data_IF_232992537499
#
_entry.id   IF_232992537499
#
_cell.length_a   1.000
_cell.length_b   1.000
_cell.length_c   1.000
_cell.angle_alpha   90.00
_cell.angle_beta   90.00
_cell.angle_gamma   90.00
#
_symmetry.space_group_name_H-M   'P 1'
#
loop_
_entity.id
_entity.type
_entity.pdbx_description
1 polymer ?
#
# COMPACT_ATOMS: atom_id res chain seq x y z
N UNK A 1 -35.52 17.98 -22.37
CA UNK A 1 -34.50 18.35 -21.91
C UNK A 1 -33.70 17.31 -20.87
N UNK A 2 -32.84 17.13 -21.59
CA UNK A 2 -31.95 15.95 -20.83
C UNK A 2 -31.67 16.41 -19.86
N UNK A 3 -31.76 16.39 -18.39
CA UNK A 3 -30.95 16.24 -17.19
C UNK A 3 -29.82 15.64 -17.29
N UNK A 4 -28.79 16.17 -17.05
CA UNK A 4 -27.34 15.38 -17.03
C UNK A 4 -27.03 15.63 -15.48
N UNK A 5 -27.60 14.05 -14.87
CA UNK A 5 -26.86 14.01 -13.44
C UNK A 5 -25.73 14.38 -13.44
N UNK A 6 -25.13 15.16 -13.46
CA UNK A 6 -23.75 15.18 -12.88
C UNK A 6 -22.79 14.42 -11.48
N UNK A 7 -22.46 13.48 -11.56
CA UNK A 7 -21.94 12.11 -10.97
C UNK A 7 -20.82 12.53 -9.79
N UNK A 8 -21.23 12.14 -8.89
CA UNK A 8 -21.02 12.87 -7.67
C UNK A 8 -19.54 11.98 -7.10
N UNK A 9 -18.58 13.16 -6.53
CA UNK A 9 -17.11 12.80 -6.17
C UNK A 9 -17.11 11.08 -6.10
N UNK A 10 -16.24 10.40 -6.48
CA UNK A 10 -16.34 9.10 -6.24
C UNK A 10 -14.67 9.20 -4.75
N UNK A 11 -15.79 9.04 -3.51
CA UNK A 11 -14.29 8.93 -2.41
C UNK A 11 -14.02 7.93 -2.41
N UNK A 12 -14.44 6.09 -2.47
CA UNK A 12 -13.64 5.30 -2.40
C UNK A 12 -12.36 5.29 -3.74
N UNK A 13 -12.80 5.39 -4.88
CA UNK A 13 -11.75 5.50 -5.97
C UNK A 13 -10.57 6.38 -5.53
N UNK A 14 -11.08 7.52 -5.07
CA UNK A 14 -10.11 8.24 -4.52
C UNK A 14 -8.87 7.87 -3.47
N UNK A 15 -9.77 7.38 -2.34
CA UNK A 15 -8.55 6.75 -1.57
C UNK A 15 -8.12 5.71 -1.82
N UNK A 16 -8.53 4.73 -2.28
CA UNK A 16 -7.76 3.42 -2.98
C UNK A 16 -6.45 3.66 -4.18
N UNK A 17 -6.86 4.80 -4.49
CA UNK A 17 -5.37 5.09 -5.64
C UNK A 17 -4.64 6.16 -5.24
N UNK A 18 -4.99 6.75 -3.99
CA UNK A 18 -4.47 7.47 -2.63
C UNK A 18 -3.38 6.78 -2.19
N UNK A 19 -3.99 5.58 -1.39
CA UNK A 19 -3.41 4.04 -0.76
C UNK A 19 -2.56 3.77 -2.32
N UNK A 20 -2.97 2.97 -3.44
CA UNK A 20 -1.74 2.86 -4.55
C UNK A 20 -0.46 3.75 -4.55
N UNK A 21 -0.94 5.05 -4.52
CA UNK A 21 0.62 6.06 -4.82
C UNK A 21 1.18 5.85 -3.44
N UNK A 22 0.63 5.90 -2.36
CA UNK A 22 1.62 6.07 -1.43
C UNK A 22 2.00 4.62 -1.25
N UNK A 23 1.68 3.32 -1.19
CA UNK A 23 2.43 2.22 -0.88
C UNK A 23 3.67 2.64 -2.25
N UNK A 24 3.43 3.16 -3.59
CA UNK A 24 4.57 3.00 -4.86
C UNK A 24 5.85 4.08 -4.02
N UNK A 25 5.60 5.18 -3.34
CA UNK A 25 6.28 6.10 -2.69
C UNK A 25 7.42 5.71 -1.76
N UNK A 26 6.59 4.87 -0.77
CA UNK A 26 6.72 4.17 0.73
C UNK A 26 8.35 2.82 -0.15
N UNK A 27 7.66 2.19 -0.91
CA UNK A 27 8.92 1.15 -1.68
C UNK A 27 9.94 1.83 -2.35
N UNK A 28 9.84 2.90 -3.07
CA UNK A 28 10.58 3.51 -3.71
C UNK A 28 12.04 4.38 -2.91
N UNK A 29 11.28 4.95 -1.68
CA UNK A 29 11.85 5.62 -0.53
C UNK A 29 12.37 4.75 0.28
N UNK A 30 12.39 3.55 0.89
CA UNK A 30 12.89 2.55 1.70
C UNK A 30 14.09 2.07 0.46
N UNK A 31 14.07 1.68 -0.60
CA UNK A 31 14.91 1.14 -1.65
C UNK A 31 16.29 2.46 -1.12
N UNK A 32 15.96 3.85 -1.97
CA UNK A 32 16.51 4.78 -2.01
C UNK A 32 17.37 5.06 -0.56
N UNK A 33 16.52 5.29 0.76
CA UNK A 33 17.06 5.29 2.29
C UNK A 33 18.31 4.59 2.24
N UNK A 34 18.06 3.01 1.95
CA UNK A 34 19.59 1.53 1.72
C UNK A 34 20.08 2.43 1.00
N UNK A 35 20.47 2.72 -0.17
CA UNK A 35 21.47 2.84 -1.46
C UNK A 35 22.55 4.09 -0.46
N UNK A 36 21.75 4.98 0.21
CA UNK A 36 22.53 5.63 0.59
C UNK A 36 22.89 5.34 2.48
N UNK A 37 22.51 4.39 2.33
CA UNK A 37 23.12 3.68 3.59
C UNK A 37 24.12 4.50 4.36
N UNK A 38 25.29 4.58 3.58
CA UNK A 38 26.47 4.57 3.81
C UNK A 38 26.75 6.28 3.82
N UNK A 39 25.85 7.22 3.45
CA UNK A 39 26.11 8.83 3.29
C UNK A 39 24.99 9.21 4.23
N UNK A 40 25.15 9.20 5.52
CA UNK A 40 23.72 9.49 6.24
C UNK A 40 23.35 10.82 6.51
N UNK A 41 24.42 11.53 6.33
CA UNK A 41 24.35 13.31 6.40
C UNK A 41 23.87 13.95 4.44
N UNK A 42 23.61 12.80 3.74
CA UNK A 42 23.39 13.32 2.35
C UNK A 42 21.77 13.81 2.32
N UNK A 43 21.78 14.41 1.79
CA UNK A 43 20.60 15.62 0.80
C UNK A 43 19.56 14.54 0.97
N UNK A 44 20.12 13.29 -0.72
CA UNK A 44 19.12 12.78 -0.49
C UNK A 44 18.78 11.63 0.13
N UNK A 45 19.39 10.80 1.06
CA UNK A 45 19.08 10.09 2.79
C UNK A 45 18.06 11.16 3.27
N UNK A 46 18.03 12.31 3.91
CA UNK A 46 17.21 13.03 3.82
C UNK A 46 15.85 13.59 3.89
N UNK A 47 15.78 13.56 2.65
CA UNK A 47 14.79 13.77 1.50
C UNK A 47 14.00 12.79 1.46
N UNK A 48 14.80 11.45 1.20
CA UNK A 48 13.98 9.84 1.35
C UNK A 48 13.45 9.89 2.45
N UNK A 49 14.10 9.34 3.67
CA UNK A 49 13.88 9.30 4.95
C UNK A 49 12.33 10.76 5.24
N UNK A 50 12.41 11.78 5.04
CA UNK A 50 11.13 12.83 5.06
C UNK A 50 10.19 12.29 3.90
N UNK A 51 10.08 12.29 3.29
CA UNK A 51 8.82 11.59 2.01
C UNK A 51 8.58 10.20 2.41
N UNK A 52 9.33 9.43 3.34
CA UNK A 52 9.15 8.13 3.61
C UNK A 52 7.90 7.97 4.87
N UNK A 53 8.47 9.09 5.56
CA UNK A 53 8.14 9.58 6.84
C UNK A 53 6.25 9.94 6.34
N UNK A 54 6.39 11.07 5.67
CA UNK A 54 5.25 11.25 5.22
C UNK A 54 4.24 10.44 4.24
N UNK A 55 4.77 10.13 3.82
CA UNK A 55 3.70 8.67 2.75
C UNK A 55 3.14 7.76 3.68
N UNK A 56 4.41 7.11 4.86
CA UNK A 56 3.73 5.87 5.98
C UNK A 56 2.43 6.82 6.71
N UNK A 57 2.55 8.04 7.25
CA UNK A 57 1.79 8.56 8.07
C UNK A 57 0.48 8.91 7.18
N UNK A 58 0.59 9.41 5.76
CA UNK A 58 -0.84 9.85 4.83
C UNK A 58 -1.56 7.90 4.46
N UNK A 59 -0.71 6.92 4.29
CA UNK A 59 -1.19 5.85 3.78
C UNK A 59 -1.46 5.30 5.12
N UNK A 60 -1.45 5.19 6.72
CA UNK A 60 -2.17 4.75 7.96
C UNK A 60 -3.48 5.59 7.59
N UNK A 61 -3.40 6.87 7.36
CA UNK A 61 -4.60 7.44 7.16
C UNK A 61 -5.60 7.24 6.34
N UNK A 62 -5.65 7.15 5.10
CA UNK A 62 -6.06 6.24 3.83
C UNK A 62 -6.53 5.31 4.03
N UNK A 63 -5.73 4.27 4.86
CA UNK A 63 -5.53 3.09 5.66
C UNK A 63 -6.97 2.78 6.12
N UNK A 64 -7.06 3.90 6.95
CA UNK A 64 -8.13 3.91 8.16
C UNK A 64 -9.72 4.12 7.26
N UNK A 65 -9.59 4.84 6.41
CA UNK A 65 -10.82 5.78 5.86
C UNK A 65 -11.08 4.59 4.99
N UNK A 66 -9.92 3.68 3.87
CA UNK A 66 -10.60 3.05 3.48
C UNK A 66 -11.27 1.71 3.72
N UNK A 67 -10.78 1.28 4.98
CA UNK A 67 -11.23 -0.27 5.80
C UNK A 67 -12.74 0.81 6.29
N UNK A 68 -13.03 1.67 6.80
CA UNK A 68 -14.38 2.14 6.69
C UNK A 68 -14.88 2.12 5.71
N UNK A 69 -15.05 2.80 4.46
CA UNK A 69 -15.64 2.71 3.40
C UNK A 69 -16.10 1.79 3.15
N UNK A 70 -15.13 0.21 3.28
CA UNK A 70 -15.04 -0.94 2.52
C UNK A 70 -15.29 -2.22 3.59
N UNK A 71 -15.99 -1.88 5.00
CA UNK A 71 -16.21 -2.28 6.05
C UNK A 71 -17.25 -3.28 5.82
N UNK A 72 -18.39 -3.49 5.12
CA UNK A 72 -19.16 -4.61 4.97
C UNK A 72 -18.53 -5.62 3.95
N UNK A 73 -17.41 -5.32 3.14
CA UNK A 73 -17.38 -5.92 2.16
C UNK A 73 -16.47 -7.18 3.28
N UNK A 74 -15.74 -6.11 4.11
CA UNK A 74 -14.52 -6.72 4.73
C UNK A 74 -15.05 -8.09 5.77
N UNK A 75 -16.66 -7.45 6.15
CA UNK A 75 -16.80 -8.45 7.31
C UNK A 75 -17.62 -9.64 6.65
N UNK A 76 -18.04 -9.59 5.03
CA UNK A 76 -18.71 -10.76 4.30
C UNK A 76 -17.72 -11.56 3.51
N UNK A 77 -16.19 -10.78 3.27
CA UNK A 77 -15.41 -11.89 2.63
C UNK A 77 -14.85 -13.02 3.30
N UNK A 78 -14.06 -13.31 4.99
CA UNK A 78 -13.95 -13.96 5.13
C UNK A 78 -14.50 -15.56 5.40
N UNK A 79 -15.58 -15.63 5.10
CA UNK A 79 -16.17 -16.47 5.38
C UNK A 79 -16.89 -17.37 4.00
N UNK A 80 -16.38 -18.76 3.57
CA UNK A 80 -17.12 -19.57 3.00
C UNK A 80 -18.13 -19.69 3.39
N UNK A 81 -18.88 -21.00 2.43
CA UNK A 81 -20.41 -20.87 2.24
C UNK A 81 -20.72 -22.06 3.76
N UNK A 82 -19.39 -22.78 5.16
CA UNK A 82 -19.52 -23.89 5.14
C UNK A 82 -19.02 -22.74 6.56
N UNK A 83 -18.77 -21.36 6.76
CA UNK A 83 -18.43 -20.67 8.16
C UNK A 83 -16.60 -20.99 8.51
N UNK A 84 -15.84 -21.39 7.86
CA UNK A 84 -14.79 -21.44 7.22
C UNK A 84 -13.79 -20.34 6.59
N UNK A 85 -12.61 -20.25 6.32
CA UNK A 85 -11.94 -19.47 6.00
C UNK A 85 -12.05 -19.34 4.81
N UNK A 86 -12.62 -18.80 3.67
CA UNK A 86 -12.01 -18.31 1.95
C UNK A 86 -10.98 -18.62 1.40
N UNK A 87 -10.65 -19.17 0.27
CA UNK A 87 -9.89 -19.55 -0.63
C UNK A 87 -9.39 -18.44 -1.05
N UNK A 88 -9.51 -17.33 -1.29
CA UNK A 88 -9.55 -16.28 -2.00
C UNK A 88 -8.54 -15.38 -0.55
N UNK A 89 -8.87 -15.31 0.45
CA UNK A 89 -8.11 -15.09 1.73
C UNK A 89 -7.25 -15.74 2.20
N UNK A 90 -6.63 -16.74 1.51
CA UNK A 90 -5.80 -18.01 1.46
C UNK A 90 -4.47 -17.36 0.38
N UNK A 91 -5.01 -17.15 -0.80
CA UNK A 91 -4.61 -16.62 -2.10
C UNK A 91 -3.93 -15.12 -2.11
N UNK A 92 -4.66 -13.98 -1.18
CA UNK A 92 -4.16 -12.92 -0.88
C UNK A 92 -3.24 -13.24 0.32
N UNK A 93 -3.25 -13.42 1.43
CA UNK A 93 -2.36 -13.90 2.43
C UNK A 93 -0.82 -14.61 1.39
N UNK A 94 -1.38 -15.69 0.83
CA UNK A 94 0.26 -16.28 0.24
C UNK A 94 0.36 -14.90 -1.30
N UNK A 95 -0.15 -14.33 -1.59
CA UNK A 95 0.26 -13.53 -2.34
C UNK A 95 1.02 -11.86 -2.09
N UNK A 96 0.23 -11.71 -0.40
CA UNK A 96 1.44 -10.85 0.28
C UNK A 96 2.96 -11.69 0.85
N UNK A 97 2.97 -12.67 1.24
CA UNK A 97 3.95 -13.43 2.12
C UNK A 97 4.95 -13.22 0.57
N UNK A 98 4.40 -13.79 -0.92
CA UNK A 98 5.38 -13.81 -1.86
C UNK A 98 5.99 -12.51 -2.34
N UNK A 99 4.77 -11.56 -2.28
CA UNK A 99 5.35 -9.84 -2.28
C UNK A 99 6.34 -9.49 -1.87
N UNK A 100 6.48 -9.85 -0.37
CA UNK A 100 7.55 -10.11 0.96
C UNK A 100 9.06 -10.67 0.60
N UNK A 101 8.61 -11.90 -0.22
CA UNK A 101 9.46 -12.34 -0.75
C UNK A 101 10.27 -11.97 -1.51
N UNK A 102 10.03 -11.38 -2.46
CA UNK A 102 10.17 -10.76 -3.86
C UNK A 102 10.72 -9.53 -3.56
N UNK A 103 10.58 -8.62 -2.72
CA UNK A 103 10.61 -7.60 -2.48
C UNK A 103 12.22 -7.74 -1.63
N UNK A 104 12.24 -8.53 -0.64
CA UNK A 104 13.46 -8.68 -0.53
C UNK A 104 14.63 -9.30 -1.02
N UNK A 105 14.21 -10.01 -1.46
CA UNK A 105 15.30 -10.94 -2.92
C UNK A 105 15.85 -9.93 -3.62
N UNK A 106 14.85 -8.80 -3.75
CA UNK A 106 15.56 -7.77 -4.93
C UNK A 106 16.34 -6.77 -4.14
N UNK A 107 16.06 -5.98 -2.66
CA UNK A 107 16.71 -5.54 -2.09
C UNK A 107 17.97 -5.98 -1.50
N UNK A 108 18.28 -7.24 -1.55
CA UNK A 108 19.41 -8.21 -1.25
C UNK A 108 20.04 -8.30 -2.85
N UNK A 109 19.85 -8.36 -4.13
CA UNK A 109 20.31 -8.13 -5.19
C UNK A 109 21.11 -6.81 -5.36
N UNK A 110 20.14 -5.72 -4.86
CA UNK A 110 20.51 -4.60 -4.79
C UNK A 110 22.06 -4.00 -4.07
N UNK A 111 22.08 -4.76 -3.39
CA UNK A 111 22.74 -4.08 -2.20
C UNK A 111 24.16 -5.09 -2.00
N UNK A 112 23.85 -6.03 -2.29
CA UNK A 112 24.89 -7.63 -2.00
C UNK A 112 25.20 -8.71 -2.65
N UNK A 113 24.46 -8.55 -4.18
CA UNK A 113 25.21 -9.41 -5.28
C UNK A 113 26.12 -8.70 -6.03
#
# INVERSE_FOLDING_TARGET
MKVSYKRGFNYRAFISIGLFFALIILFITAILIQFFEDDPDSLEKHISVSCHALAGIAFIILNIFHLKLNWQSFKSYPKNKEGGISEEIIIAVLSIILFLIIGTFIVYLLLGG
#
